data_IF_392854743605
#
_entry.id   IF_392854743605
#
_cell.length_a   1.000
_cell.length_b   1.000
_cell.length_c   1.000
_cell.angle_alpha   90.00
_cell.angle_beta   90.00
_cell.angle_gamma   90.00
#
_symmetry.space_group_name_H-M   'P 1'
#
loop_
_entity.id
_entity.type
_entity.pdbx_description
1 polymer ?
#
# COMPACT_ATOMS: atom_id res chain seq x y z
N UNK A 1 -10.21 46.22 -18.34
CA UNK A 1 -10.63 44.72 -17.45
C UNK A 1 -10.52 44.13 -18.66
N UNK A 2 -9.62 43.22 -18.60
CA UNK A 2 -9.25 41.82 -19.62
C UNK A 2 -10.19 40.95 -19.18
N UNK A 3 -11.64 41.02 -20.20
CA UNK A 3 -11.81 39.12 -19.50
C UNK A 3 -11.35 37.85 -20.26
N UNK A 4 -10.87 37.02 -19.64
CA UNK A 4 -10.54 36.01 -19.45
C UNK A 4 -11.70 34.67 -19.78
N UNK A 5 -10.61 34.69 -21.43
CA UNK A 5 -11.67 34.00 -22.00
C UNK A 5 -11.08 32.09 -21.62
N UNK A 6 -12.00 31.59 -21.44
CA UNK A 6 -11.48 29.80 -21.15
C UNK A 6 -10.96 29.04 -22.62
N UNK A 7 -10.21 28.20 -22.18
CA UNK A 7 -9.64 27.75 -23.81
C UNK A 7 -10.61 26.95 -24.56
N UNK A 8 -10.73 26.12 -25.68
CA UNK A 8 -12.24 25.80 -26.32
C UNK A 8 -11.89 24.17 -26.01
N UNK A 9 -12.86 23.74 -25.55
CA UNK A 9 -13.13 22.43 -25.20
C UNK A 9 -12.49 20.96 -26.50
N UNK A 10 -12.43 21.79 -27.44
CA UNK A 10 -12.07 21.16 -28.83
C UNK A 10 -10.68 20.62 -28.54
N UNK A 11 -9.87 21.04 -27.60
CA UNK A 11 -8.26 20.38 -27.73
C UNK A 11 -8.50 19.27 -27.28
N UNK A 12 -9.46 18.83 -26.33
CA UNK A 12 -9.87 17.44 -25.59
C UNK A 12 -9.88 16.02 -26.62
N UNK A 13 -10.51 16.35 -27.34
CA UNK A 13 -10.59 15.40 -28.45
C UNK A 13 -9.32 14.83 -29.10
N UNK A 14 -7.65 15.42 -29.01
CA UNK A 14 -7.32 14.80 -29.67
C UNK A 14 -5.86 14.23 -28.07
N UNK A 15 -6.42 13.93 -27.35
CA UNK A 15 -5.64 13.68 -26.07
C UNK A 15 -5.64 12.07 -25.98
N UNK A 16 -5.17 11.15 -27.18
CA UNK A 16 -4.82 9.83 -26.56
C UNK A 16 -4.30 9.48 -25.55
N UNK A 17 -4.64 9.17 -24.57
CA UNK A 17 -4.34 8.82 -23.23
C UNK A 17 -3.67 7.24 -23.20
N UNK A 18 -2.59 7.45 -23.65
CA UNK A 18 -1.72 6.11 -23.16
C UNK A 18 -1.98 5.92 -22.19
N UNK A 19 -2.65 4.76 -21.60
CA UNK A 19 -2.66 4.55 -19.87
C UNK A 19 -1.01 3.52 -20.23
N UNK A 20 -0.14 3.49 -19.43
CA UNK A 20 1.13 2.96 -18.48
C UNK A 20 0.78 2.77 -17.27
N UNK A 21 0.76 1.11 -16.29
CA UNK A 21 0.28 0.97 -15.43
C UNK A 21 0.21 1.72 -14.47
N UNK A 22 -1.28 1.96 -14.04
CA UNK A 22 -2.27 2.78 -13.44
C UNK A 22 -1.47 2.39 -12.33
N UNK A 23 -1.10 3.39 -10.95
CA UNK A 23 -0.93 3.23 -9.97
C UNK A 23 -2.20 3.54 -9.04
N UNK A 24 -2.95 2.76 -7.84
CA UNK A 24 -4.66 2.95 -7.48
C UNK A 24 -4.77 4.05 -7.55
N UNK A 25 -4.13 5.06 -7.10
CA UNK A 25 -4.24 6.70 -7.06
C UNK A 25 -4.98 7.17 -8.60
N UNK A 26 -4.33 6.79 -9.83
CA UNK A 26 -4.60 7.68 -10.48
C UNK A 26 -5.84 7.08 -11.29
N UNK A 27 -5.93 5.85 -10.97
CA UNK A 27 -7.40 5.17 -11.24
C UNK A 27 -8.50 5.45 -10.44
N UNK A 28 -8.32 5.54 -9.16
CA UNK A 28 -9.55 6.06 -8.02
C UNK A 28 -9.51 7.66 -8.69
N UNK A 29 -8.77 8.38 -9.08
CA UNK A 29 -8.86 9.85 -9.66
C UNK A 29 -9.43 10.10 -10.58
N UNK A 30 -9.23 9.25 -11.60
CA UNK A 30 -10.14 8.81 -12.53
C UNK A 30 -11.86 8.65 -12.80
N UNK A 31 -11.75 7.45 -11.85
CA UNK A 31 -13.48 7.19 -11.59
C UNK A 31 -14.16 8.54 -10.69
N UNK A 32 -13.28 9.18 -9.95
CA UNK A 32 -14.12 10.38 -9.17
C UNK A 32 -14.23 11.23 -10.24
N UNK A 33 -13.24 11.70 -10.84
CA UNK A 33 -13.66 13.08 -12.36
C UNK A 33 -14.50 12.71 -13.27
N UNK A 34 -14.59 11.29 -13.25
CA UNK A 34 -15.87 10.57 -14.05
C UNK A 34 -17.04 10.64 -14.16
N UNK A 35 -17.23 10.85 -12.67
CA UNK A 35 -18.82 10.77 -11.90
C UNK A 35 -19.47 12.48 -12.01
N UNK A 36 -20.88 11.76 -13.11
CA UNK A 36 -21.55 12.92 -13.61
C UNK A 36 -22.30 13.37 -12.33
N UNK A 37 -22.61 14.39 -11.92
CA UNK A 37 -23.51 14.80 -10.94
C UNK A 37 -24.93 14.34 -11.11
N UNK A 38 -25.37 13.35 -11.95
CA UNK A 38 -26.32 13.11 -12.24
C UNK A 38 -26.58 11.87 -11.82
N UNK A 39 -25.52 10.95 -11.36
CA UNK A 39 -25.29 9.67 -10.93
C UNK A 39 -26.03 8.76 -9.92
N UNK A 40 -27.31 8.79 -10.26
CA UNK A 40 -28.10 8.44 -8.76
C UNK A 40 -27.84 6.91 -8.19
N UNK A 41 -27.17 6.37 -7.15
CA UNK A 41 -27.26 4.94 -6.63
C UNK A 41 -28.40 4.66 -6.02
N UNK A 42 -28.65 3.17 -6.12
CA UNK A 42 -29.97 2.36 -5.44
C UNK A 42 -29.24 2.46 -4.01
N UNK A 43 -30.43 2.29 -2.95
CA UNK A 43 -30.02 1.44 -2.22
C UNK A 43 -29.72 0.21 -2.37
N UNK A 44 -29.71 -0.62 -3.19
CA UNK A 44 -29.22 -2.03 -3.24
C UNK A 44 -27.74 -1.60 -3.35
N UNK A 45 -27.33 -0.91 -4.47
CA UNK A 45 -25.90 -0.48 -5.05
C UNK A 45 -25.11 -0.33 -3.68
N UNK A 46 -25.88 1.04 -3.07
CA UNK A 46 -24.70 1.06 -1.70
C UNK A 46 -24.63 0.03 -0.75
N UNK A 47 -25.07 -0.59 -0.27
CA UNK A 47 -25.55 -2.09 0.30
C UNK A 47 -24.35 -2.49 -0.41
N UNK A 48 -24.44 -3.04 -1.72
CA UNK A 48 -23.33 -4.08 -2.16
C UNK A 48 -21.97 -3.81 -1.91
N UNK A 49 -22.07 -1.88 -2.49
CA UNK A 49 -20.33 -1.40 -1.90
C UNK A 49 -20.02 -1.85 -0.72
N UNK A 50 -20.97 -1.63 0.25
CA UNK A 50 -20.41 -1.47 2.00
C UNK A 50 -20.04 -2.99 2.43
N UNK A 51 -20.55 -4.24 1.47
CA UNK A 51 -20.60 -5.47 1.67
C UNK A 51 -19.00 -5.78 1.49
N UNK A 52 -18.78 -5.21 0.17
CA UNK A 52 -17.42 -5.67 -1.27
C UNK A 52 -16.31 -4.67 -0.28
N UNK A 53 -16.61 -3.41 0.02
CA UNK A 53 -15.49 -2.70 1.31
C UNK A 53 -15.25 -3.44 2.51
N UNK A 54 -15.79 -3.53 3.28
CA UNK A 54 -16.45 -4.57 3.95
C UNK A 54 -15.12 -5.76 4.26
N UNK A 55 -15.58 -6.41 3.63
CA UNK A 55 -14.51 -7.56 3.07
C UNK A 55 -13.76 -7.46 2.46
N UNK A 56 -13.27 -6.65 1.83
CA UNK A 56 -11.80 -5.98 1.15
C UNK A 56 -10.92 -5.62 2.38
N UNK A 57 -11.77 -4.59 3.65
CA UNK A 57 -11.12 -4.11 4.64
C UNK A 57 -10.50 -5.50 5.40
N UNK A 58 -11.40 -6.61 5.34
CA UNK A 58 -11.26 -7.80 6.05
C UNK A 58 -10.34 -8.70 5.62
N UNK A 59 -9.98 -8.81 4.64
CA UNK A 59 -9.13 -9.65 3.86
C UNK A 59 -7.93 -8.89 3.82
N UNK A 60 -7.57 -7.47 3.54
CA UNK A 60 -6.37 -6.52 3.84
C UNK A 60 -6.03 -6.67 5.07
N UNK A 61 -6.24 -6.41 6.37
CA UNK A 61 -5.91 -6.55 7.74
C UNK A 61 -5.61 -7.88 7.84
N UNK A 62 -6.06 -8.95 7.48
CA UNK A 62 -5.68 -10.44 7.28
C UNK A 62 -4.02 -10.54 6.85
N UNK A 63 -4.12 -9.65 5.30
CA UNK A 63 -2.69 -9.75 4.79
C UNK A 63 -1.48 -8.89 5.36
N UNK A 64 -2.25 -7.63 6.07
CA UNK A 64 -1.13 -6.77 6.97
C UNK A 64 -0.57 -7.97 8.28
N UNK A 65 -1.50 -8.39 8.86
CA UNK A 65 -1.12 -9.33 9.85
C UNK A 65 -0.15 -10.76 9.04
N UNK A 66 -0.07 -10.94 8.09
CA UNK A 66 0.71 -12.06 8.01
C UNK A 66 2.16 -11.65 7.81
N UNK A 67 2.20 -9.76 6.79
CA UNK A 67 3.66 -9.12 7.09
C UNK A 67 3.82 -9.30 8.34
N UNK A 68 3.33 -8.55 9.10
CA UNK A 68 3.55 -8.78 10.67
C UNK A 68 4.44 -9.85 10.68
N UNK A 69 3.77 -10.95 10.98
CA UNK A 69 4.24 -12.20 11.32
C UNK A 69 5.52 -12.78 10.41
N UNK A 70 5.60 -12.27 9.19
CA UNK A 70 6.89 -12.61 8.01
C UNK A 70 7.97 -11.87 8.66
N UNK A 71 7.76 -10.53 9.04
CA UNK A 71 9.02 -9.44 9.16
C UNK A 71 9.70 -10.49 10.72
N UNK A 72 8.52 -10.35 11.71
CA UNK A 72 9.17 -10.82 13.17
C UNK A 72 9.95 -12.14 12.75
N UNK A 73 9.74 -13.06 11.74
CA UNK A 73 9.78 -14.51 12.01
C UNK A 73 11.29 -14.23 10.83
N UNK A 74 11.51 -13.83 10.06
CA UNK A 74 12.76 -13.70 9.74
C UNK A 74 13.63 -12.59 10.68
N UNK A 75 13.48 -11.93 11.48
CA UNK A 75 14.33 -10.71 12.22
C UNK A 75 15.04 -11.91 13.57
N UNK A 76 13.62 -12.79 13.94
CA UNK A 76 14.35 -13.87 14.84
C UNK A 76 15.22 -15.24 13.84
N UNK A 77 14.59 -15.65 12.43
CA UNK A 77 15.63 -16.04 11.87
C UNK A 77 16.89 -15.77 11.69
N UNK A 78 17.53 -14.62 11.40
CA UNK A 78 18.75 -13.77 11.42
C UNK A 78 19.41 -13.95 12.57
N UNK A 79 18.74 -13.78 13.77
CA UNK A 79 19.28 -13.60 15.40
C UNK A 79 19.86 -15.33 15.35
N UNK A 80 19.12 -16.32 15.36
CA UNK A 80 19.28 -17.84 15.62
C UNK A 80 20.48 -17.71 14.52
N UNK A 81 20.51 -17.92 13.02
CA UNK A 81 21.29 -18.09 12.32
C UNK A 81 22.53 -17.83 12.50
N UNK A 82 22.61 -16.33 12.83
CA UNK A 82 24.14 -15.80 13.24
C UNK A 82 24.24 -16.00 14.51
N UNK A 83 23.79 -16.55 15.53
CA UNK A 83 24.02 -16.88 17.12
C UNK A 83 24.52 -18.61 16.96
N UNK A 84 24.46 -18.95 15.79
CA UNK A 84 24.81 -20.82 15.58
C UNK A 84 25.75 -20.21 14.97
N UNK A 85 26.42 -19.17 13.49
CA UNK A 85 27.70 -19.28 12.86
C UNK A 85 28.46 -18.86 14.04
N UNK A 86 27.98 -18.04 15.22
CA UNK A 86 29.13 -17.02 16.00
C UNK A 86 29.75 -18.63 17.04
N UNK A 87 29.07 -19.51 17.52
CA UNK A 87 29.29 -20.48 18.31
C UNK A 87 29.81 -21.48 17.67
N UNK A 88 29.80 -21.79 16.15
CA UNK A 88 30.23 -22.97 15.78
C UNK A 88 31.57 -22.27 15.14
N UNK A 89 31.93 -20.99 15.03
CA UNK A 89 33.28 -20.34 14.32
C UNK A 89 33.73 -19.98 15.39
N UNK A 90 33.44 -19.53 16.48
CA UNK A 90 34.21 -19.16 17.49
C UNK A 90 34.36 -17.33 16.72
N UNK A 91 33.82 -16.84 16.07
CA UNK A 91 33.69 -15.39 15.60
C UNK A 91 33.30 -14.53 16.07
N UNK A 92 32.90 -13.12 16.27
CA UNK A 92 32.00 -12.46 16.76
C UNK A 92 31.37 -11.85 15.42
N UNK A 93 30.73 -12.20 14.47
CA UNK A 93 30.07 -11.88 13.40
C UNK A 93 28.56 -11.57 13.50
N UNK A 94 27.82 -11.96 14.71
CA UNK A 94 26.36 -11.76 14.85
C UNK A 94 26.45 -9.87 14.54
N UNK A 95 26.96 -9.73 15.19
CA UNK A 95 26.94 -8.69 16.18
C UNK A 95 26.58 -7.07 14.65
N UNK A 96 27.66 -7.19 14.09
CA UNK A 96 27.62 -6.19 12.57
C UNK A 96 26.33 -6.55 11.50
N UNK A 97 25.95 -8.30 11.42
CA UNK A 97 25.16 -8.80 10.40
C UNK A 97 23.54 -7.95 11.02
N UNK A 98 23.85 -8.01 11.96
CA UNK A 98 22.07 -8.01 12.99
C UNK A 98 21.73 -6.40 12.59
N UNK A 99 22.98 -5.67 13.16
CA UNK A 99 22.62 -4.06 12.81
C UNK A 99 22.71 -3.81 11.76
N UNK A 100 22.80 -4.76 10.15
CA UNK A 100 22.37 -4.53 8.85
C UNK A 100 20.76 -4.92 8.79
N UNK A 101 20.80 -5.72 9.49
CA UNK A 101 19.12 -6.24 9.74
C UNK A 101 18.51 -5.14 10.45
N UNK A 102 18.66 -4.81 11.17
CA UNK A 102 17.66 -3.74 11.85
C UNK A 102 17.53 -2.20 10.92
N UNK A 103 18.50 -2.33 10.58
CA UNK A 103 18.37 -0.84 9.64
C UNK A 103 17.73 -1.30 8.20
N UNK A 104 17.71 -2.35 8.03
CA UNK A 104 16.57 -2.29 6.86
C UNK A 104 15.36 -2.10 6.81
N UNK A 105 14.91 -2.99 5.54
CA UNK A 105 13.10 -2.43 5.75
C UNK A 105 12.92 -3.66 6.68
N UNK A 106 13.22 -4.50 6.35
CA UNK A 106 12.90 -5.35 7.33
C UNK A 106 12.30 -5.24 8.98
N UNK A 107 13.42 -4.45 9.38
CA UNK A 107 14.40 -4.66 10.73
C UNK A 107 13.38 -3.29 10.99
N UNK A 108 13.19 -1.91 9.94
CA UNK A 108 12.54 -0.83 10.61
C UNK A 108 11.54 -0.15 9.98
N UNK A 109 10.83 -0.95 9.24
CA UNK A 109 9.73 -0.54 8.79
C UNK A 109 8.58 -0.58 9.57
N UNK A 110 8.11 0.42 10.26
CA UNK A 110 6.55 0.74 10.92
C UNK A 110 5.16 1.22 10.57
N UNK A 111 5.24 1.02 8.98
CA UNK A 111 4.52 1.27 8.06
C UNK A 111 3.09 0.38 8.52
N UNK A 112 3.78 -1.00 8.71
CA UNK A 112 2.41 -2.21 8.39
C UNK A 112 1.58 -1.69 9.85
N UNK A 113 2.20 -1.42 10.90
CA UNK A 113 1.63 -0.99 12.26
C UNK A 113 1.40 -0.18 12.43
N UNK A 114 1.54 0.87 11.74
CA UNK A 114 0.28 2.11 11.60
C UNK A 114 -0.53 1.69 10.86
N UNK A 115 -0.28 1.53 9.56
CA UNK A 115 -1.81 0.67 8.82
C UNK A 115 -2.76 0.28 9.41
N UNK A 116 -2.08 -0.91 9.83
CA UNK A 116 -2.84 -1.80 11.26
C UNK A 116 -3.59 -1.13 12.00
N UNK A 117 -3.12 0.08 12.68
CA UNK A 117 -3.74 1.28 13.61
C UNK A 117 -5.06 2.05 12.67
N UNK A 118 -4.77 2.09 11.63
CA UNK A 118 -5.97 2.90 10.88
C UNK A 118 -7.35 2.01 10.17
N UNK A 119 -6.55 0.71 9.69
CA UNK A 119 -7.38 -0.05 9.30
C UNK A 119 -8.85 -0.79 10.33
N UNK A 120 -8.61 -0.62 11.25
CA UNK A 120 -9.48 -1.05 12.62
C UNK A 120 -10.86 -0.60 12.44
#
# INVERSE_FOLDING_TARGET
KKVFKPAPVEILDHIKLKIEPETPLTTLKCMILGLNNEQTFSKADLKRAEELMSRAFVEFYQKLRFLKSYCFLNQLAFSKILKKYDKTTLRNASKPYLNTVDHSYLGSCDEVSRLMSRVK
#
